data_IF_258805458691
#
_entry.id   IF_258805458691
#
_cell.length_a   1.000
_cell.length_b   1.000
_cell.length_c   1.000
_cell.angle_alpha   90.00
_cell.angle_beta   90.00
_cell.angle_gamma   90.00
#
_symmetry.space_group_name_H-M   'P 1'
#
loop_
_entity.id
_entity.type
_entity.pdbx_description
1 polymer ?
#
# COMPACT_ATOMS: atom_id res chain seq x y z
N UNK A 1 20.18 -10.22 8.05
CA UNK A 1 19.14 -9.23 7.45
C UNK A 1 18.52 -10.57 5.97
N UNK A 2 17.73 -11.14 6.35
CA UNK A 2 17.21 -11.59 4.89
C UNK A 2 16.43 -11.38 3.56
N UNK A 3 17.97 -11.12 3.03
CA UNK A 3 17.44 -10.41 1.63
C UNK A 3 16.09 -10.52 0.50
N UNK A 4 16.13 -11.95 0.57
CA UNK A 4 14.85 -12.58 -0.43
C UNK A 4 13.32 -12.10 0.13
N UNK A 5 13.46 -11.57 1.56
CA UNK A 5 11.95 -11.19 2.16
C UNK A 5 11.82 -9.96 1.51
N UNK A 6 12.88 -9.02 1.67
CA UNK A 6 13.10 -8.02 1.44
C UNK A 6 12.38 -7.64 0.04
N UNK A 7 13.40 -8.57 -1.07
CA UNK A 7 12.78 -9.07 -2.34
C UNK A 7 11.40 -8.96 -2.85
N UNK A 8 10.61 -10.22 -1.86
CA UNK A 8 9.24 -10.30 -1.88
C UNK A 8 8.16 -9.42 -1.42
N UNK A 9 8.59 -8.64 -0.45
CA UNK A 9 8.24 -7.54 0.25
C UNK A 9 8.38 -6.05 -0.67
N UNK A 10 9.14 -6.29 -1.53
CA UNK A 10 9.55 -4.84 -2.45
C UNK A 10 8.71 -5.14 -3.67
N UNK A 11 8.49 -6.68 -4.07
CA UNK A 11 7.52 -6.85 -5.42
C UNK A 11 6.08 -7.00 -4.99
N UNK A 12 5.90 -7.30 -3.86
CA UNK A 12 4.23 -7.18 -3.50
C UNK A 12 3.62 -6.18 -3.48
N UNK A 13 4.70 -4.62 -3.13
CA UNK A 13 4.31 -3.85 -3.19
C UNK A 13 4.22 -2.95 -4.39
N UNK A 14 5.10 -3.09 -5.74
CA UNK A 14 5.49 -3.16 -6.56
C UNK A 14 4.10 -3.46 -7.23
N UNK A 15 3.45 -4.32 -7.51
CA UNK A 15 2.48 -5.15 -7.80
C UNK A 15 1.03 -4.27 -7.43
N UNK A 16 1.05 -4.01 -5.88
CA UNK A 16 0.08 -3.17 -5.42
C UNK A 16 -0.06 -1.88 -6.09
N UNK A 17 1.32 -1.05 -6.42
CA UNK A 17 1.36 0.02 -6.66
C UNK A 17 0.92 0.35 -8.04
N UNK A 18 0.88 -0.57 -9.06
CA UNK A 18 0.24 -1.40 -10.73
C UNK A 18 -1.18 -1.15 -10.52
N UNK A 19 -1.80 -2.28 -9.59
CA UNK A 19 -3.23 -2.82 -9.39
C UNK A 19 -3.87 -1.68 -8.98
N UNK A 20 -3.53 -0.73 -7.23
CA UNK A 20 -4.25 0.37 -7.24
C UNK A 20 -4.04 2.06 -8.08
N UNK A 21 -2.77 1.87 -8.68
CA UNK A 21 -2.21 2.94 -9.93
C UNK A 21 -3.56 2.83 -11.18
N UNK A 22 -3.39 2.16 -11.71
CA UNK A 22 -4.05 1.54 -13.32
C UNK A 22 -5.20 1.19 -12.66
N UNK A 23 -5.63 -0.28 -12.23
CA UNK A 23 -6.90 -1.11 -12.20
C UNK A 23 -7.97 0.02 -11.19
N UNK A 24 -7.47 0.05 -9.77
CA UNK A 24 -8.37 1.08 -8.84
C UNK A 24 -8.66 2.53 -9.94
N UNK A 25 -7.92 3.15 -10.32
CA UNK A 25 -7.81 4.34 -10.67
C UNK A 25 -9.23 4.35 -11.95
N UNK A 26 -9.09 3.03 -12.81
CA UNK A 26 -10.09 2.97 -13.88
C UNK A 26 -11.41 2.66 -13.15
N UNK A 27 -11.28 1.78 -11.97
CA UNK A 27 -12.85 1.14 -11.42
C UNK A 27 -13.45 2.03 -10.47
N UNK A 28 -13.04 2.49 -9.77
CA UNK A 28 -12.74 3.54 -8.29
C UNK A 28 -12.89 5.09 -8.32
N UNK A 29 -11.66 5.64 -8.84
CA UNK A 29 -12.28 6.77 -9.60
C UNK A 29 -12.67 7.28 -10.77
N UNK A 30 -13.32 6.50 -11.52
CA UNK A 30 -13.71 6.36 -12.87
C UNK A 30 -15.08 6.48 -12.07
N UNK A 31 -15.73 5.78 -11.42
CA UNK A 31 -16.90 5.79 -10.35
C UNK A 31 -17.21 6.83 -9.66
N UNK A 32 -16.58 7.84 -8.75
CA UNK A 32 -16.48 8.95 -8.16
C UNK A 32 -16.60 10.16 -9.43
N UNK A 33 -15.80 9.74 -10.56
CA UNK A 33 -15.98 11.18 -11.22
C UNK A 33 -17.36 11.03 -12.19
N UNK A 34 -18.32 10.15 -12.38
CA UNK A 34 -19.41 9.17 -13.20
C UNK A 34 -20.76 9.69 -12.28
N UNK A 35 -19.91 10.19 -10.49
CA UNK A 35 -20.85 10.73 -9.38
C UNK A 35 -21.76 12.00 -9.57
N UNK A 36 -22.44 12.67 -8.44
CA UNK A 36 -23.04 13.52 -8.45
C UNK A 36 -22.15 14.40 -7.31
N UNK A 37 -20.78 14.09 -6.98
CA UNK A 37 -19.98 14.97 -6.30
C UNK A 37 -19.82 15.85 -6.34
N UNK A 38 -19.26 16.98 -6.16
CA UNK A 38 -19.04 18.24 -6.67
C UNK A 38 -17.31 18.08 -6.99
N UNK A 39 -16.89 19.06 -7.87
CA UNK A 39 -15.64 18.94 -8.86
C UNK A 39 -14.18 18.77 -7.14
N UNK A 40 -14.38 19.74 -6.31
CA UNK A 40 -13.59 19.67 -5.47
C UNK A 40 -13.07 18.32 -4.61
N UNK A 41 -14.34 17.64 -4.32
CA UNK A 41 -14.43 16.56 -3.91
C UNK A 41 -13.61 15.53 -5.07
N UNK A 42 -14.37 15.56 -5.39
CA UNK A 42 -13.53 14.68 -6.90
C UNK A 42 -12.25 14.87 -7.05
N UNK A 43 -11.50 15.46 -7.21
CA UNK A 43 -10.55 16.01 -7.18
C UNK A 43 -9.73 15.45 -5.98
N UNK A 44 -10.13 16.33 -4.78
CA UNK A 44 -9.39 15.58 -3.70
C UNK A 44 -9.76 14.39 -3.62
N UNK A 45 -10.36 13.52 -3.83
CA UNK A 45 -10.40 11.73 -4.39
C UNK A 45 -9.59 11.46 -5.07
N UNK A 46 -9.07 11.94 -6.20
CA UNK A 46 -8.47 11.64 -7.09
C UNK A 46 -6.59 11.98 -6.72
N UNK A 47 -6.30 12.89 -5.88
CA UNK A 47 -5.56 12.98 -4.95
C UNK A 47 -4.67 12.73 -4.12
N UNK A 48 -5.83 11.68 -2.97
CA UNK A 48 -5.99 10.95 -1.94
C UNK A 48 -5.71 9.76 -2.57
N UNK A 49 -6.06 9.36 -3.66
CA UNK A 49 -5.98 7.83 -4.14
C UNK A 49 -4.71 7.89 -4.75
N UNK A 50 -3.89 8.76 -5.43
CA UNK A 50 -3.04 8.55 -6.28
C UNK A 50 -1.63 9.14 -4.86
N UNK A 51 -1.96 9.68 -4.17
CA UNK A 51 -0.63 10.00 -2.66
C UNK A 51 -0.82 8.58 -2.53
N UNK A 52 -1.16 7.25 -2.24
CA UNK A 52 -1.07 6.25 -1.50
C UNK A 52 -0.75 4.95 -2.18
N UNK A 53 -0.85 5.37 -3.96
CA UNK A 53 0.27 4.83 -5.09
C UNK A 53 1.71 5.44 -5.20
N UNK A 54 1.92 6.71 -4.98
CA UNK A 54 3.01 7.07 -4.94
C UNK A 54 3.53 6.23 -3.42
N UNK A 55 3.29 6.37 -2.29
CA UNK A 55 3.28 5.46 -0.91
C UNK A 55 3.84 3.97 -1.60
N UNK A 56 2.83 3.53 -2.18
CA UNK A 56 3.27 2.08 -2.92
C UNK A 56 4.63 1.83 -3.39
N UNK A 57 4.51 2.97 -4.33
CA UNK A 57 5.64 3.44 -5.25
C UNK A 57 6.95 3.35 -4.44
N UNK A 58 7.26 4.42 -3.44
CA UNK A 58 8.62 4.60 -2.47
C UNK A 58 8.80 3.59 -1.53
N UNK A 59 7.70 2.89 -0.92
CA UNK A 59 7.77 1.78 -0.61
C UNK A 59 8.65 0.65 -0.96
N UNK A 60 8.21 0.20 -2.36
CA UNK A 60 8.90 -0.71 -3.01
C UNK A 60 10.32 -0.42 -3.20
N UNK A 61 10.65 1.27 -3.47
CA UNK A 61 11.64 1.20 -4.18
C UNK A 61 12.73 1.06 -2.37
N UNK A 62 12.29 1.33 -1.86
CA UNK A 62 12.81 1.59 -0.58
C UNK A 62 13.27 -0.09 -0.18
N UNK A 63 12.44 -0.67 0.25
CA UNK A 63 12.98 -2.03 0.10
C UNK A 63 13.39 -2.87 -0.93
N UNK A 64 13.32 -2.42 -2.23
CA UNK A 64 14.45 -3.44 -3.32
C UNK A 64 15.77 -3.02 -2.74
N UNK A 65 15.97 -1.42 -2.33
CA UNK A 65 17.30 -0.54 -2.49
C UNK A 65 17.66 -1.05 -0.96
N UNK A 66 17.09 -0.99 0.02
CA UNK A 66 17.45 -2.06 1.87
C UNK A 66 18.38 -3.19 1.07
N UNK A 67 17.68 -4.18 0.42
CA UNK A 67 17.69 -5.52 0.30
C UNK A 67 19.36 -5.61 -0.41
N UNK A 68 19.64 -4.77 -0.99
CA UNK A 68 20.86 -4.61 -1.81
C UNK A 68 21.73 -3.69 -1.03
N UNK A 69 21.50 -2.91 0.10
CA UNK A 69 22.36 -2.03 0.98
C UNK A 69 22.06 -2.30 2.20
N UNK A 70 22.53 -3.50 3.03
CA UNK A 70 22.11 -3.56 4.49
C UNK A 70 22.25 -2.32 5.40
N UNK A 71 23.20 -1.48 4.93
CA UNK A 71 23.65 -1.00 6.64
C UNK A 71 22.75 0.06 6.32
N UNK A 72 21.25 0.66 5.01
CA UNK A 72 20.50 1.34 5.08
C UNK A 72 19.29 0.87 6.10
N UNK A 73 19.10 -0.11 6.90
CA UNK A 73 17.73 -1.27 7.29
C UNK A 73 16.99 -0.28 8.37
N UNK A 74 17.58 1.21 8.69
CA UNK A 74 16.72 1.84 9.57
C UNK A 74 15.37 2.72 8.61
N UNK A 75 15.76 2.35 7.26
CA UNK A 75 14.19 3.29 6.37
C UNK A 75 13.59 1.89 6.30
N UNK A 76 13.77 0.86 6.55
CA UNK A 76 12.31 -0.33 6.74
C UNK A 76 11.34 0.14 7.50
N UNK A 77 11.76 1.37 8.90
CA UNK A 77 10.89 0.91 9.63
C UNK A 77 9.98 1.95 9.17
N UNK A 78 9.73 3.29 9.04
CA UNK A 78 8.25 3.86 8.34
C UNK A 78 7.13 3.10 7.47
N UNK A 79 8.47 2.03 6.69
CA UNK A 79 7.43 1.58 5.57
C UNK A 79 6.73 0.51 5.82
N UNK A 80 7.47 -0.35 7.14
CA UNK A 80 6.69 -1.31 7.64
C UNK A 80 5.62 -0.92 8.91
N UNK A 81 5.87 0.70 9.29
CA UNK A 81 4.81 0.98 9.74
C UNK A 81 2.96 1.11 8.99
N UNK A 82 3.82 2.04 8.11
CA UNK A 82 2.75 2.57 7.19
C UNK A 82 2.15 1.08 6.46
N UNK A 83 2.72 0.14 6.06
CA UNK A 83 1.89 -0.97 5.83
C UNK A 83 1.35 -1.42 6.83
N UNK A 84 1.43 -1.78 8.40
CA UNK A 84 0.92 -2.24 8.93
C UNK A 84 -0.43 -1.43 9.93
N UNK A 85 -0.06 -0.20 9.73
CA UNK A 85 -1.14 0.53 9.76
C UNK A 85 -2.14 0.47 9.32
N UNK A 86 -1.86 0.60 7.79
CA UNK A 86 -3.08 0.24 6.84
C UNK A 86 -3.49 -0.84 6.52
N UNK A 87 -3.08 -1.76 6.89
CA UNK A 87 -3.98 -3.46 6.82
C UNK A 87 -4.82 -3.20 8.02
N UNK A 88 -4.09 -2.41 9.33
CA UNK A 88 -5.21 -2.81 10.45
C UNK A 88 -6.07 -1.25 10.40
N UNK A 89 -6.07 -0.72 9.23
CA UNK A 89 -7.10 -0.05 9.24
C UNK A 89 -8.36 -0.29 8.66
N UNK A 90 -7.84 -1.29 7.34
CA UNK A 90 -8.80 -1.80 6.44
C UNK A 90 -9.46 -2.93 7.13
N UNK A 91 -9.11 -3.14 8.20
CA UNK A 91 -9.36 -4.76 9.09
C UNK A 91 -10.38 -3.64 10.22
N UNK A 92 -10.00 -2.76 10.72
CA UNK A 92 -10.95 -2.32 11.90
C UNK A 92 -11.89 -1.44 11.07
N UNK A 93 -11.70 -1.04 9.97
CA UNK A 93 -13.38 -0.41 9.38
C UNK A 93 -14.24 -1.84 8.63
N UNK A 94 -13.95 -2.86 8.84
CA UNK A 94 -14.11 -3.98 8.28
C UNK A 94 -14.83 -4.47 8.91
N UNK A 95 -14.17 -4.78 10.49
CA UNK A 95 -14.89 -5.43 11.22
C UNK A 95 -16.13 -4.33 11.47
N UNK A 96 -16.71 -3.37 11.47
CA UNK A 96 -17.30 -2.33 11.57
C UNK A 96 -18.45 -1.93 10.77
N UNK A 97 -19.05 -1.13 10.06
CA UNK A 97 -19.89 -0.85 8.66
C UNK A 97 -19.42 -0.84 7.71
N UNK A 98 -18.29 -1.05 7.51
CA UNK A 98 -17.51 -1.62 5.92
C UNK A 98 -16.59 -2.29 5.60
N UNK A 99 -17.99 -3.78 5.89
CA UNK A 99 -17.54 -5.05 5.76
C UNK A 99 -16.98 -5.74 4.35
N UNK A 100 -17.21 -4.82 3.32
CA UNK A 100 -16.68 -4.99 1.99
C UNK A 100 -14.76 -4.81 1.66
N UNK A 101 -14.29 -4.09 3.14
CA UNK A 101 -13.40 -3.84 2.59
C UNK A 101 -12.39 -5.20 3.34
N UNK A 102 -13.05 -6.08 3.92
CA UNK A 102 -12.64 -7.13 3.83
C UNK A 102 -12.15 -8.29 3.19
N UNK A 103 -13.17 -8.09 1.92
CA UNK A 103 -12.84 -8.33 0.05
C UNK A 103 -11.79 -8.16 -0.49
N UNK A 104 -11.24 -6.59 0.02
CA UNK A 104 -10.21 -6.05 -0.80
C UNK A 104 -9.01 -6.39 -0.77
N UNK A 105 -8.02 -6.57 -1.68
CA UNK A 105 -6.69 -6.93 -1.52
C UNK A 105 -6.04 -6.02 -0.37
N UNK A 106 -6.28 -4.67 -0.14
CA UNK A 106 -5.38 -4.18 0.95
C UNK A 106 -4.71 -4.12 1.94
N UNK A 107 -5.72 -4.77 2.48
CA UNK A 107 -5.31 -5.26 4.19
C UNK A 107 -4.43 -6.37 3.89
N UNK A 108 -4.44 -7.49 2.64
CA UNK A 108 -3.88 -8.40 2.64
C UNK A 108 -2.32 -8.17 2.04
N UNK A 109 -2.38 -7.07 1.09
CA UNK A 109 -1.07 -6.70 0.39
C UNK A 109 -0.35 -6.13 1.06
N UNK A 110 -1.37 -5.19 2.07
CA UNK A 110 -0.13 -4.36 3.25
C UNK A 110 0.41 -4.71 4.07
N UNK A 111 -0.47 -6.00 4.42
CA UNK A 111 -0.25 -6.79 5.41
C UNK A 111 0.76 -7.70 5.47
N UNK A 112 1.48 -8.30 4.26
CA UNK A 112 2.26 -9.17 3.87
C UNK A 112 3.76 -8.46 3.82
N UNK A 113 3.09 -7.13 2.93
CA UNK A 113 4.50 -6.50 2.67
C UNK A 113 5.21 -5.99 3.74
N UNK A 114 3.94 -5.69 4.84
CA UNK A 114 4.92 -5.13 6.38
C UNK A 114 5.85 -6.91 6.97
N UNK A 115 4.79 -7.92 7.22
CA UNK A 115 5.19 -9.25 7.33
C UNK A 115 6.86 -9.30 6.60
N UNK A 116 6.51 -9.32 5.64
CA UNK A 116 8.17 -9.69 5.24
C UNK A 116 9.00 -8.74 4.57
N UNK A 117 8.58 -7.47 5.09
CA UNK A 117 10.09 -6.67 5.35
C UNK A 117 10.47 -6.66 6.71
N UNK A 118 9.67 -6.80 8.20
CA UNK A 118 9.56 -7.02 9.53
C UNK A 118 10.83 -8.57 9.42
N UNK A 119 10.42 -10.15 8.23
CA UNK A 119 11.28 -10.76 8.44
C UNK A 119 12.64 -10.59 8.32
N UNK A 120 12.46 -9.42 6.79
CA UNK A 120 13.78 -9.39 5.87
C UNK A 120 14.90 -8.37 6.77
N UNK A 121 14.17 -7.90 7.82
CA UNK A 121 15.06 -7.22 9.00
C UNK A 121 15.64 -7.69 9.61
N UNK A 122 15.10 -8.51 10.45
CA UNK A 122 15.59 -9.45 11.78
C UNK A 122 16.93 -10.24 11.22
#
# INVERSE_FOLDING_TARGET
MEYWYLIIAGLISFVGMLFHGIAGHLKYIGAINDSNLEPLTKSLSLVSWHVFTIFLFVGSAVLLYVAYNPATTLALYPVIVVNLLGALLFIFLGLGSHKALLKMPGAYQMGFTALFAYMGMS
#
